data_IF_487605516756
#
_entry.id   IF_487605516756
#
_cell.length_a   1.000
_cell.length_b   1.000
_cell.length_c   1.000
_cell.angle_alpha   90.00
_cell.angle_beta   90.00
_cell.angle_gamma   90.00
#
_symmetry.space_group_name_H-M   'P 1'
#
loop_
_entity.id
_entity.type
_entity.pdbx_description
1 polymer ?
#
# COMPACT_ATOMS: atom_id res chain seq x y z
N UNK A 1 1.58 21.87 -21.78
CA UNK A 1 2.07 20.52 -22.33
C UNK A 1 2.74 20.23 -21.11
N UNK A 2 1.81 18.67 -20.73
CA UNK A 2 1.87 17.95 -19.55
C UNK A 2 3.33 17.14 -19.99
N UNK A 3 4.40 17.09 -19.41
CA UNK A 3 5.38 16.37 -19.64
C UNK A 3 5.07 14.97 -19.86
N UNK A 4 5.28 13.98 -20.99
CA UNK A 4 4.73 12.96 -20.54
C UNK A 4 5.41 12.00 -19.50
N UNK A 5 4.85 11.48 -18.28
CA UNK A 5 5.24 11.13 -17.07
C UNK A 5 5.88 9.91 -17.09
N UNK A 6 7.46 9.85 -17.02
CA UNK A 6 7.98 8.75 -16.88
C UNK A 6 7.15 7.39 -16.29
N UNK A 7 6.61 6.37 -17.12
CA UNK A 7 5.68 5.38 -16.01
C UNK A 7 6.59 4.81 -14.71
N UNK A 8 5.55 5.08 -13.49
CA UNK A 8 6.29 4.65 -12.71
C UNK A 8 7.22 3.51 -12.87
N UNK A 9 8.32 3.76 -12.32
CA UNK A 9 9.15 2.36 -12.68
C UNK A 9 8.26 0.94 -11.40
N UNK A 10 8.06 0.14 -12.61
CA UNK A 10 7.79 -1.03 -11.93
C UNK A 10 8.34 -1.90 -11.47
N UNK A 11 8.18 -2.80 -10.51
CA UNK A 11 8.76 -3.56 -10.45
C UNK A 11 8.92 -5.20 -11.02
N UNK A 12 10.10 -5.73 -11.36
CA UNK A 12 10.14 -6.78 -12.58
C UNK A 12 9.25 -8.03 -11.36
N UNK A 13 8.04 -8.48 -12.16
CA UNK A 13 7.46 -9.50 -11.57
C UNK A 13 8.63 -10.58 -11.20
N UNK A 14 9.36 -11.18 -11.78
CA UNK A 14 9.92 -12.13 -11.59
C UNK A 14 10.89 -11.71 -9.89
N UNK A 15 11.17 -10.88 -9.51
CA UNK A 15 11.26 -10.36 -8.52
C UNK A 15 10.14 -10.48 -7.13
N UNK A 16 9.23 -10.27 -7.88
CA UNK A 16 7.83 -10.60 -6.42
C UNK A 16 7.84 -11.91 -5.89
N UNK A 17 7.40 -12.12 -4.50
CA UNK A 17 7.04 -13.15 -4.01
C UNK A 17 5.79 -12.97 -3.10
N UNK A 18 4.85 -13.59 -3.70
CA UNK A 18 3.94 -13.70 -2.58
C UNK A 18 4.18 -13.72 -1.07
N UNK A 19 3.46 -13.26 -0.23
CA UNK A 19 4.05 -13.54 1.10
C UNK A 19 2.45 -12.98 1.94
N UNK A 20 2.04 -13.67 2.90
CA UNK A 20 0.81 -13.61 3.47
C UNK A 20 0.47 -12.35 3.87
N UNK A 21 -0.74 -11.52 4.07
CA UNK A 21 -1.03 -10.28 4.41
C UNK A 21 -0.63 -10.04 6.20
N UNK A 22 -1.20 -10.92 6.44
CA UNK A 22 -0.73 -11.60 7.92
C UNK A 22 0.75 -11.41 8.87
N UNK A 23 1.67 -12.06 7.52
CA UNK A 23 3.27 -12.51 8.07
C UNK A 23 3.98 -10.83 7.45
N UNK A 24 3.63 -9.88 6.96
CA UNK A 24 3.99 -8.79 6.55
C UNK A 24 4.07 -7.46 7.98
N UNK A 25 6.07 -7.44 7.39
CA UNK A 25 6.44 -6.22 8.86
C UNK A 25 6.48 -5.21 8.01
N UNK A 26 6.96 -4.04 8.60
CA UNK A 26 7.25 -2.57 7.90
C UNK A 26 9.46 -3.33 7.54
N UNK A 27 9.99 -4.16 7.91
CA UNK A 27 10.75 -4.08 6.96
C UNK A 27 10.57 -5.16 5.46
N UNK A 28 9.44 -5.41 4.86
CA UNK A 28 9.19 -5.81 3.27
C UNK A 28 8.40 -4.96 2.91
N UNK A 29 8.92 -4.61 1.52
CA UNK A 29 8.51 -3.63 0.67
C UNK A 29 7.66 -4.57 -0.27
N UNK A 30 6.79 -3.74 -0.87
CA UNK A 30 5.38 -4.23 -2.16
C UNK A 30 6.35 -3.71 -2.92
N UNK A 31 5.90 -4.92 -4.21
CA UNK A 31 6.58 -4.79 -5.41
C UNK A 31 5.30 -4.23 -6.48
N UNK A 32 3.80 -4.88 -6.10
CA UNK A 32 3.00 -4.97 -6.82
C UNK A 32 1.68 -4.13 -5.77
N UNK A 33 1.14 -3.45 -5.72
CA UNK A 33 -0.59 -3.61 -5.35
C UNK A 33 -1.65 -4.65 -5.44
N UNK A 34 -1.32 -5.47 -6.46
CA UNK A 34 -2.16 -6.69 -6.30
C UNK A 34 -2.17 -7.44 -5.04
N UNK A 35 -3.65 -8.10 -5.05
CA UNK A 35 -3.64 -9.24 -3.97
C UNK A 35 -4.39 -10.32 -4.78
N UNK A 36 -4.03 -11.32 -4.04
CA UNK A 36 -4.59 -12.78 -4.00
C UNK A 36 -4.89 -13.54 -3.00
N UNK A 37 -6.23 -14.41 -3.22
CA UNK A 37 -5.66 -14.90 -1.17
C UNK A 37 -5.46 -14.84 -0.37
N UNK A 38 -5.22 -13.77 0.13
CA UNK A 38 -5.03 -12.42 1.23
C UNK A 38 -3.17 -13.24 0.95
N UNK A 39 -2.97 -12.90 -0.06
CA UNK A 39 -1.26 -12.66 -0.57
C UNK A 39 -0.96 -11.52 -1.23
N UNK A 40 -0.01 -10.67 -0.50
CA UNK A 40 0.04 -9.58 -1.07
C UNK A 40 1.53 -10.11 -1.99
N UNK A 41 2.01 -9.07 -3.02
CA UNK A 41 3.60 -9.61 -3.74
C UNK A 41 5.04 -8.17 -3.34
N UNK A 42 5.71 -9.01 -2.49
CA UNK A 42 7.02 -8.34 -1.93
C UNK A 42 7.87 -8.60 -2.57
N UNK A 43 8.99 -7.53 -2.53
CA UNK A 43 10.07 -7.76 -2.60
C UNK A 43 11.48 -7.20 -2.41
N UNK A 44 12.28 -7.46 -2.62
CA UNK A 44 13.49 -6.71 -2.12
C UNK A 44 13.29 -5.04 -1.99
N UNK A 45 13.77 -4.40 -0.66
CA UNK A 45 13.15 -3.24 -0.88
C UNK A 45 14.22 -2.29 -1.11
N UNK A 46 15.90 -2.74 -2.44
CA UNK A 46 16.97 -2.14 -2.84
C UNK A 46 15.67 -2.29 -4.21
N UNK A 47 15.09 -2.82 -4.46
CA UNK A 47 14.66 -2.90 -6.37
C UNK A 47 13.57 -1.85 -6.75
N UNK A 48 13.81 -1.32 -7.66
CA UNK A 48 14.14 0.11 -8.34
C UNK A 48 12.12 -0.13 -8.47
N UNK A 49 11.67 0.74 -7.85
CA UNK A 49 10.36 0.84 -7.79
C UNK A 49 9.19 -0.03 -6.59
N UNK A 50 10.13 -0.69 -6.16
CA UNK A 50 9.39 -0.98 -4.42
C UNK A 50 8.93 0.15 -3.52
N UNK A 51 7.87 -0.26 -3.11
CA UNK A 51 7.37 1.02 -2.24
C UNK A 51 7.54 0.16 -0.79
N UNK A 52 8.08 0.99 0.31
CA UNK A 52 8.28 0.72 1.56
C UNK A 52 6.79 0.57 2.42
N UNK A 53 7.18 -0.47 3.11
CA UNK A 53 5.67 -0.40 4.27
C UNK A 53 5.99 0.50 5.50
N UNK A 54 4.60 1.65 4.91
CA UNK A 54 4.82 2.35 6.23
C UNK A 54 3.74 2.06 7.56
N UNK A 55 2.90 1.31 7.19
CA UNK A 55 1.79 0.68 8.25
C UNK A 55 1.52 0.27 7.99
N UNK A 56 0.83 -1.11 8.87
CA UNK A 56 -0.04 -2.32 8.80
C UNK A 56 -1.45 -2.22 9.36
N UNK A 57 -2.42 -2.33 8.94
CA UNK A 57 -3.62 -1.87 9.96
C UNK A 57 -4.92 -2.91 9.57
N UNK A 58 -6.18 -2.55 9.99
CA UNK A 58 -7.27 -2.91 9.74
C UNK A 58 -8.41 -1.69 9.06
N UNK A 59 -9.41 -1.65 8.44
CA UNK A 59 -10.31 -0.93 8.13
C UNK A 59 -11.01 -0.02 9.25
N UNK A 60 -11.41 -0.79 10.13
CA UNK A 60 -12.26 -0.29 11.42
C UNK A 60 -13.47 -0.18 11.50
N UNK A 61 -14.11 0.33 12.28
CA UNK A 61 -15.36 0.47 12.11
C UNK A 61 -16.11 0.98 11.42
N UNK A 62 -15.35 1.82 10.47
CA UNK A 62 -15.96 2.14 8.81
C UNK A 62 -16.00 1.28 8.03
N UNK A 63 -15.88 0.39 8.08
CA UNK A 63 -15.72 -0.86 7.22
C UNK A 63 -16.83 -1.81 6.98
N UNK A 64 -17.84 -1.86 6.32
CA UNK A 64 -19.52 -2.38 6.27
C UNK A 64 -18.97 -3.71 5.85
N UNK A 65 -19.78 -4.66 6.93
CA UNK A 65 -20.00 -5.90 7.15
C UNK A 65 -19.73 -7.00 5.35
N UNK A 66 -20.44 -6.52 4.80
CA UNK A 66 -20.70 -6.66 3.14
C UNK A 66 -19.19 -5.59 2.09
N UNK A 67 -18.35 -6.74 1.12
CA UNK A 67 -17.36 -6.40 0.65
C UNK A 67 -18.37 -5.03 -0.05
N UNK A 68 -17.92 -3.53 0.08
CA UNK A 68 -18.45 -2.38 -0.69
C UNK A 68 -18.18 -2.20 -2.33
N UNK A 69 -17.88 -1.27 -3.16
CA UNK A 69 -17.32 -1.32 -4.39
C UNK A 69 -16.12 -1.17 -4.46
N UNK A 70 -15.09 -1.00 -5.39
CA UNK A 70 -13.86 -0.68 -5.71
C UNK A 70 -13.57 0.75 -5.16
N UNK A 71 -14.59 1.56 -5.31
CA UNK A 71 -14.16 3.29 -4.63
C UNK A 71 -14.75 3.49 -3.24
N UNK A 72 -15.17 2.77 -3.08
CA UNK A 72 -15.66 3.01 -1.19
C UNK A 72 -14.34 2.38 -0.83
N UNK A 73 -14.22 1.18 -1.39
CA UNK A 73 -12.77 0.37 -0.26
C UNK A 73 -11.88 1.41 -0.47
N UNK A 74 -11.14 1.65 -1.54
CA UNK A 74 -9.99 2.81 -1.68
C UNK A 74 -10.26 3.94 -0.56
N UNK A 75 -11.36 4.81 -0.53
CA UNK A 75 -11.93 5.43 0.24
C UNK A 75 -11.50 5.38 1.59
N UNK A 76 -12.13 4.35 2.23
CA UNK A 76 -12.01 3.39 3.82
C UNK A 76 -10.40 3.75 3.49
N UNK A 77 -9.90 2.48 2.84
CA UNK A 77 -8.38 2.44 3.28
C UNK A 77 -7.18 4.21 3.16
N UNK A 78 -7.54 4.57 2.36
CA UNK A 78 -6.84 5.70 1.97
C UNK A 78 -7.19 6.43 3.32
N UNK A 79 -8.02 6.80 4.35
CA UNK A 79 -8.25 7.22 5.11
C UNK A 79 -7.75 6.54 6.44
N UNK A 80 -7.41 5.60 6.34
CA UNK A 80 -6.57 4.89 7.17
C UNK A 80 -5.16 5.05 6.82
N UNK A 81 -4.70 4.46 5.42
CA UNK A 81 -3.22 5.08 5.43
C UNK A 81 -2.90 6.62 5.67
N UNK A 82 -3.73 7.46 5.52
CA UNK A 82 -3.58 8.89 5.74
C UNK A 82 -2.39 9.32 6.98
N UNK A 83 -2.83 8.48 8.36
CA UNK A 83 -1.72 8.52 9.01
C UNK A 83 -0.08 8.33 8.77
N UNK A 84 -0.22 6.84 8.72
CA UNK A 84 1.17 6.69 8.13
C UNK A 84 2.06 7.42 7.22
N UNK A 85 1.25 8.06 6.10
CA UNK A 85 1.60 8.82 4.98
C UNK A 85 2.50 10.55 5.26
N UNK A 86 1.09 10.84 6.64
CA UNK A 86 1.84 12.00 7.22
C UNK A 86 2.73 11.88 8.33
N UNK A 87 3.17 10.85 9.09
CA UNK A 87 3.81 10.58 10.14
C UNK A 87 5.40 10.40 9.14
N UNK A 88 5.25 9.64 7.96
CA UNK A 88 6.96 9.51 7.08
C UNK A 88 6.85 10.83 6.35
N UNK A 89 6.06 11.30 6.50
CA UNK A 89 5.98 13.25 5.98
C UNK A 89 6.87 14.11 6.62
N UNK A 90 6.58 13.94 7.89
CA UNK A 90 7.33 14.56 9.12
C UNK A 90 8.75 13.98 9.21
N UNK A 91 8.81 12.87 9.28
CA UNK A 91 10.24 12.16 9.85
C UNK A 91 11.14 12.55 8.75
N UNK A 92 10.67 13.04 7.58
CA UNK A 92 11.56 13.04 6.07
C UNK A 92 11.65 14.52 5.66
N UNK A 93 10.82 15.17 6.63
CA UNK A 93 10.80 16.71 6.04
C UNK A 93 10.07 17.03 4.76
N UNK A 94 9.29 16.34 4.45
CA UNK A 94 8.61 16.31 3.34
C UNK A 94 7.30 16.56 2.80
N UNK A 95 6.33 16.53 2.18
CA UNK A 95 4.95 16.85 2.09
C UNK A 95 4.11 15.31 1.74
N UNK A 96 3.54 14.79 2.49
CA UNK A 96 2.64 13.76 2.17
C UNK A 96 2.19 13.37 0.72
N UNK A 97 1.87 14.89 0.01
CA UNK A 97 1.87 14.86 -1.55
C UNK A 97 2.99 14.60 -2.03
N UNK A 98 4.24 14.93 -1.83
CA UNK A 98 5.48 13.87 -2.47
C UNK A 98 5.52 12.98 -2.50
N UNK A 99 4.75 11.73 -1.54
CA UNK A 99 4.58 10.29 -1.92
C UNK A 99 4.22 10.11 -2.74
N UNK A 100 4.78 8.86 -3.82
CA UNK A 100 4.36 7.85 -4.23
C UNK A 100 3.69 7.32 -3.15
N UNK A 101 1.95 6.80 -3.45
CA UNK A 101 1.25 5.85 -2.02
C UNK A 101 0.87 4.87 -3.21
N UNK A 102 1.07 3.76 -2.29
CA UNK A 102 -0.23 2.50 -2.63
C UNK A 102 -0.41 1.77 -1.58
N UNK A 103 -1.70 1.00 -1.93
CA UNK A 103 -2.59 0.94 -0.63
C UNK A 103 -2.76 -0.69 -1.30
N UNK A 104 -2.34 -1.80 -0.31
CA UNK A 104 -3.06 -3.16 -0.22
C UNK A 104 -3.92 -3.43 0.14
N UNK A 105 -4.83 -3.96 -0.02
CA UNK A 105 -6.62 -4.33 0.58
C UNK A 105 -6.64 -6.06 0.77
N UNK A 106 -6.56 -6.46 1.67
CA UNK A 106 -6.90 -7.94 1.68
C UNK A 106 -8.40 -8.42 0.49
N UNK A 107 -8.25 -9.39 0.07
CA UNK A 107 -9.67 -9.49 -0.41
C UNK A 107 -9.79 -10.32 0.19
N UNK A 108 -9.78 -11.14 0.92
CA UNK A 108 -10.38 -11.72 2.58
C UNK A 108 -10.85 -10.60 3.04
N UNK A 109 -12.12 -10.34 2.74
CA UNK A 109 -12.88 -9.40 3.25
C UNK A 109 -14.05 -9.63 4.63
N UNK A 110 -13.83 -9.05 5.78
CA UNK A 110 -13.92 -9.35 7.12
C UNK A 110 -15.05 -8.20 7.94
N UNK A 111 -15.40 -6.83 6.60
CA UNK A 111 -15.32 -5.72 7.26
C UNK A 111 -14.57 -5.42 8.20
N UNK A 112 -14.79 -4.83 9.50
CA UNK A 112 -13.87 -3.63 10.12
C UNK A 112 -12.35 -4.33 10.21
N UNK A 113 -12.14 -5.69 10.48
CA UNK A 113 -10.92 -6.51 10.92
C UNK A 113 -10.05 -6.75 9.45
N UNK A 114 -10.71 -6.50 8.55
CA UNK A 114 -10.08 -6.88 6.80
C UNK A 114 -8.80 -5.71 7.01
N UNK A 115 -7.77 -6.94 6.87
CA UNK A 115 -6.57 -6.29 6.90
C UNK A 115 -5.84 -5.32 5.75
N UNK A 116 -5.23 -4.39 5.76
CA UNK A 116 -4.63 -3.53 4.87
C UNK A 116 -3.12 -2.97 5.46
N UNK A 117 -2.61 -2.64 4.01
CA UNK A 117 -1.12 -2.75 3.87
C UNK A 117 -0.76 -0.95 3.59
N UNK A 118 -0.10 -0.05 4.06
CA UNK A 118 0.05 1.29 3.66
C UNK A 118 1.23 1.16 2.89
N UNK A 119 1.56 1.70 2.00
CA UNK A 119 2.93 1.24 1.40
C UNK A 119 3.25 3.05 0.68
N UNK A 120 4.73 3.53 0.48
CA UNK A 120 5.17 4.57 0.01
C UNK A 120 6.22 4.67 -0.38
N UNK A 121 6.67 5.26 -1.10
CA UNK A 121 8.23 5.62 -1.41
C UNK A 121 8.45 6.95 -2.21
N UNK A 122 9.32 8.01 -1.96
CA UNK A 122 9.89 9.48 -2.33
C UNK A 122 9.32 9.64 -3.44
N UNK A 123 9.20 10.44 -4.51
CA UNK A 123 9.16 11.16 -5.84
C UNK A 123 10.69 11.31 -6.29
N UNK A 124 11.83 10.56 -5.76
CA UNK A 124 12.78 10.88 -6.65
C UNK A 124 13.09 11.48 -7.40
#
# INVERSE_FOLDING_TARGET
MIPAGVPPMMVDASKTVSTPIADLTLEHCLGNPDVQNAMAQTTDCSEPGAFEILGIATLGEGAPAAKPDGATQDQLAFKVCDVFYEDWAKEHGASAAALFKTIVISDDWNGPSTALVCGGRSQS
#
